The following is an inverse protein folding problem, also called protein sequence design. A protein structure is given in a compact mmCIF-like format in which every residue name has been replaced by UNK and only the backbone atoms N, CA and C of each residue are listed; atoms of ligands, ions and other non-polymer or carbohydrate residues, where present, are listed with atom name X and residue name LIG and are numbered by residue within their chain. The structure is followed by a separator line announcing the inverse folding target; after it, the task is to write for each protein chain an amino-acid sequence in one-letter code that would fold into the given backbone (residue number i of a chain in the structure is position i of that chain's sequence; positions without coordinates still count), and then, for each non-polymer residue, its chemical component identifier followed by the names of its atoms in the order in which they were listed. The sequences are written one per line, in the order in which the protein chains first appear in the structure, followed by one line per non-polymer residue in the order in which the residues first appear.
data_IF_998824922454
#
_entry.id   IF_998824922454
#
_cell.length_a   1.000
_cell.length_b   1.000
_cell.length_c   1.000
_cell.angle_alpha   90.00
_cell.angle_beta   90.00
_cell.angle_gamma   90.00
#
_symmetry.space_group_name_H-M   'P 1'
#
loop_
_entity.id
_entity.type
_entity.pdbx_description
1 polymer ?
#
# COMPACT_ATOMS: atom_id res chain seq x y z
N UNK A 1 2.46 -4.27 -10.08
CA UNK A 1 1.81 -4.17 -11.24
C UNK A 1 1.79 -2.09 -11.50
N UNK A 2 1.34 -1.67 -10.69
CA UNK A 2 1.41 0.28 -10.73
C UNK A 2 2.49 0.93 -10.92
N UNK A 3 3.54 0.31 -10.52
CA UNK A 3 4.84 0.76 -10.82
C UNK A 3 5.02 0.96 -12.61
N UNK A 4 4.68 -0.77 -12.96
CA UNK A 4 5.27 -0.99 -14.29
C UNK A 4 4.01 0.03 -15.19
N UNK A 5 3.09 0.20 -15.12
CA UNK A 5 2.10 1.14 -15.50
C UNK A 5 2.64 2.41 -15.88
N UNK A 6 3.25 3.17 -14.55
CA UNK A 6 3.88 4.31 -14.46
C UNK A 6 4.85 4.55 -15.43
N UNK A 7 5.75 3.48 -15.00
CA UNK A 7 6.75 3.80 -15.76
C UNK A 7 6.80 3.71 -17.73
N UNK A 8 5.47 2.42 -17.47
CA UNK A 8 5.54 2.95 -19.50
C UNK A 8 4.31 3.79 -19.98
N UNK A 9 3.90 4.52 -18.76
CA UNK A 9 3.29 5.91 -19.41
C UNK A 9 4.28 6.86 -19.26
N UNK A 10 5.22 6.95 -18.47
CA UNK A 10 6.34 8.13 -18.13
C UNK A 10 7.22 8.10 -19.83
N UNK A 11 7.21 7.06 -20.17
CA UNK A 11 8.60 6.51 -21.40
C UNK A 11 7.26 7.30 -22.77
N UNK A 12 6.57 7.33 -22.67
CA UNK A 12 5.18 7.88 -23.61
C UNK A 12 4.97 9.33 -23.45
N UNK A 13 5.93 10.17 -22.24
CA UNK A 13 5.23 11.70 -22.13
C UNK A 13 4.22 11.37 -21.03
N UNK A 14 3.17 10.63 -20.54
CA UNK A 14 2.31 10.33 -20.22
C UNK A 14 2.43 10.50 -18.49
N UNK A 15 1.44 11.01 -17.74
CA UNK A 15 1.27 11.01 -16.11
C UNK A 15 0.08 9.91 -16.10
N UNK A 16 0.30 9.23 -14.97
CA UNK A 16 -1.02 8.31 -14.52
C UNK A 16 -1.82 8.90 -12.87
N UNK A 17 -3.22 8.98 -12.46
CA UNK A 17 -3.27 8.94 -11.51
C UNK A 17 -3.91 8.00 -11.31
N UNK A 18 -3.57 6.73 -10.35
CA UNK A 18 -4.58 5.61 -9.39
C UNK A 18 -5.56 6.07 -9.05
N UNK A 19 -6.99 5.76 -9.78
CA UNK A 19 -8.10 5.77 -9.62
C UNK A 19 -8.28 4.90 -7.90
N UNK A 20 -8.19 3.32 -8.23
CA UNK A 20 -8.74 2.61 -7.37
C UNK A 20 -7.33 1.34 -7.87
N UNK A 21 -7.14 1.15 -6.96
CA UNK A 21 -6.11 -0.10 -7.31
C UNK A 21 -6.70 -1.09 -5.63
N UNK A 22 -6.71 -2.27 -5.92
CA UNK A 22 -6.94 -3.10 -4.59
C UNK A 22 -6.55 -4.58 -5.50
N UNK A 23 -6.82 -5.47 -4.43
CA UNK A 23 -6.36 -7.16 -4.47
C UNK A 23 -7.69 -7.88 -3.57
N UNK A 24 -8.40 -8.57 -4.51
CA UNK A 24 -9.28 -9.49 -4.43
C UNK A 24 -9.06 -11.06 -4.62
N UNK A 25 -8.87 -11.99 -3.40
CA UNK A 25 -8.30 -13.13 -3.65
C UNK A 25 -6.74 -13.25 -4.57
N UNK A 26 -6.72 -14.20 -6.11
CA UNK A 26 -5.85 -14.17 -6.61
C UNK A 26 -6.17 -13.12 -7.52
N UNK A 27 -6.68 -11.82 -7.57
CA UNK A 27 -7.37 -10.66 -8.80
C UNK A 27 -6.46 -9.36 -8.51
N UNK A 28 -5.30 -8.79 -9.20
CA UNK A 28 -5.04 -7.79 -8.86
C UNK A 28 -6.35 -6.49 -9.73
N UNK A 29 -6.90 -5.54 -9.15
CA UNK A 29 -7.23 -4.72 -10.20
C UNK A 29 -6.58 -3.06 -10.15
N UNK A 30 -5.93 -2.82 -11.24
CA UNK A 30 -5.44 -1.44 -11.32
C UNK A 30 -6.38 -0.25 -12.24
N UNK A 31 -7.19 0.09 -11.34
CA UNK A 31 -7.66 1.77 -12.47
C UNK A 31 -7.08 3.08 -12.29
N UNK A 32 -6.74 3.55 -13.61
CA UNK A 32 -5.65 4.42 -13.69
C UNK A 32 -6.63 5.47 -14.63
N UNK A 33 -6.16 6.96 -13.80
CA UNK A 33 -6.59 7.79 -15.58
C UNK A 33 -5.40 8.36 -15.90
N UNK A 34 -4.91 8.17 -17.19
CA UNK A 34 -4.17 8.39 -18.04
C UNK A 34 -3.98 10.28 -17.97
N UNK A 35 -3.01 10.51 -17.74
CA UNK A 35 -2.88 12.48 -18.25
C UNK A 35 -2.33 12.56 -19.45
N UNK A 36 -2.57 13.39 -19.85
CA UNK A 36 -1.55 13.51 -21.15
C UNK A 36 -0.34 13.95 -20.52
N UNK A 37 0.45 14.57 -19.67
CA UNK A 37 1.55 15.38 -18.97
C UNK A 37 1.92 14.27 -17.81
N UNK A 38 3.56 14.46 -17.73
CA UNK A 38 3.72 14.12 -16.48
C UNK A 38 3.89 15.02 -15.10
N UNK A 39 2.60 14.56 -14.06
CA UNK A 39 2.25 15.78 -13.35
C UNK A 39 3.83 15.86 -12.33
N UNK A 40 4.47 17.24 -11.67
CA UNK A 40 4.87 17.39 -10.95
C UNK A 40 5.09 17.07 -10.10
N UNK A 41 6.24 16.24 -9.50
CA UNK A 41 6.66 15.00 -8.12
C UNK A 41 5.72 13.87 -8.49
N UNK A 42 5.39 13.57 -9.40
CA UNK A 42 4.75 12.41 -9.87
C UNK A 42 6.19 11.06 -9.66
N UNK A 43 7.36 11.58 -10.21
CA UNK A 43 8.62 11.08 -10.41
C UNK A 43 8.80 10.33 -8.91
N UNK A 44 8.31 11.36 -7.48
CA UNK A 44 8.61 10.71 -6.32
C UNK A 44 8.33 9.75 -5.92
N UNK A 45 7.01 9.04 -6.83
CA UNK A 45 5.90 8.16 -6.54
C UNK A 45 6.43 6.94 -6.89
N UNK A 46 8.23 6.57 -7.65
CA UNK A 46 8.75 5.92 -7.72
C UNK A 46 9.84 5.14 -6.82
N UNK A 47 9.75 4.17 -5.87
CA UNK A 47 10.71 3.45 -5.00
C UNK A 47 11.32 2.45 -5.34
N UNK A 48 12.02 2.02 -3.88
CA UNK A 48 12.36 0.61 -3.84
C UNK A 48 12.03 0.33 -2.22
N UNK A 49 11.47 -0.54 -2.38
CA UNK A 49 11.36 -1.16 -0.82
C UNK A 49 12.42 -2.43 0.04
N UNK A 50 13.00 -1.89 0.63
CA UNK A 50 14.14 -3.01 1.51
C UNK A 50 13.69 -3.47 2.10
N UNK A 51 13.71 -4.80 2.49
CA UNK A 51 13.11 -5.50 3.65
C UNK A 51 14.60 -6.71 4.31
N UNK A 52 14.46 -6.03 5.68
CA UNK A 52 15.47 -6.88 6.64
C UNK A 52 15.13 -8.44 6.65
N UNK A 53 15.99 -9.36 6.02
CA UNK A 53 15.23 -10.67 6.06
C UNK A 53 15.58 -11.46 7.89
N UNK A 54 16.15 -10.53 8.49
CA UNK A 54 16.53 -11.20 9.82
C UNK A 54 15.45 -10.61 10.83
N UNK A 55 15.24 -9.24 10.79
CA UNK A 55 13.58 -8.48 11.51
C UNK A 55 12.99 -8.18 10.71
N UNK A 56 12.58 -8.42 9.65
CA UNK A 56 11.51 -7.98 8.80
C UNK A 56 11.55 -5.99 8.59
N UNK A 57 12.48 -5.47 9.27
CA UNK A 57 12.28 -3.68 8.92
C UNK A 57 12.02 -3.54 7.73
N UNK A 58 11.98 -2.28 7.62
CA UNK A 58 11.15 -1.97 5.88
C UNK A 58 11.50 -0.76 5.85
N UNK A 59 12.20 -0.18 5.05
CA UNK A 59 12.90 1.03 4.42
C UNK A 59 12.48 1.05 3.38
N UNK A 60 11.58 2.60 2.87
CA UNK A 60 11.40 2.51 1.47
C UNK A 60 12.14 4.00 1.14
N UNK A 61 13.06 4.04 0.14
CA UNK A 61 13.56 5.17 -0.80
C UNK A 61 12.88 5.29 -2.14
N UNK A 62 12.70 6.66 -2.37
CA UNK A 62 12.44 7.15 -3.69
C UNK A 62 13.50 6.65 -4.75
N UNK A 63 12.94 6.28 -5.76
CA UNK A 63 14.04 6.05 -6.85
C UNK A 63 14.96 6.73 -7.43
N UNK A 64 14.38 7.94 -7.77
CA UNK A 64 14.91 9.74 -8.05
C UNK A 64 16.64 9.76 -6.90
N UNK A 65 15.85 9.61 -5.72
CA UNK A 65 16.88 9.91 -4.88
C UNK A 65 17.84 9.00 -3.52
N UNK A 66 17.72 7.86 -4.60
CA UNK A 66 18.45 6.54 -3.90
C UNK A 66 20.10 6.94 -3.27
N UNK A 67 19.84 6.41 -1.99
CA UNK A 67 21.49 6.53 -1.06
C UNK A 67 21.68 4.89 -0.94
N UNK A 68 22.79 4.67 -0.02
CA UNK A 68 23.19 3.83 0.82
C UNK A 68 21.99 2.97 1.47
N UNK A 69 21.59 1.90 1.79
CA UNK A 69 20.52 1.18 2.57
C UNK A 69 21.32 1.59 4.19
N UNK A 70 20.29 2.03 5.01
CA UNK A 70 20.88 2.46 6.66
C UNK A 70 21.24 1.03 7.38
N UNK A 71 22.26 1.10 8.21
CA UNK A 71 22.25 -0.08 8.77
C UNK A 71 20.67 -0.34 9.78
N UNK A 72 20.82 -2.05 9.31
CA UNK A 72 19.47 -2.63 9.98
C UNK A 72 19.79 -2.46 12.21
N UNK A 73 18.55 -2.23 12.78
CA UNK A 73 18.74 -2.26 13.74
C UNK A 73 18.26 -3.49 14.62
N UNK A 74 18.63 -4.42 13.78
CA UNK A 74 18.24 -5.90 14.31
C UNK A 74 19.76 -6.15 15.19
N UNK A 75 19.40 -6.40 16.29
CA UNK A 75 20.46 -7.22 17.57
C UNK A 75 21.70 -7.80 17.00
N UNK A 76 22.02 -8.96 16.22
CA UNK A 76 23.31 -8.73 15.30
C UNK A 76 23.87 -7.84 14.46
N UNK A 77 23.19 -7.22 13.94
CA UNK A 77 23.65 -5.79 13.26
C UNK A 77 24.00 -6.38 12.02
N UNK A 78 23.97 -8.10 11.21
CA UNK A 78 23.74 -8.37 10.14
C UNK A 78 22.65 -8.70 9.25
N UNK A 79 21.87 -7.58 9.35
CA UNK A 79 20.88 -7.89 8.43
C UNK A 79 21.16 -7.79 7.24
N UNK A 80 20.61 -7.90 6.18
CA UNK A 80 20.52 -8.44 4.96
C UNK A 80 19.48 -7.61 4.38
N UNK A 81 19.49 -6.85 2.97
CA UNK A 81 18.21 -6.50 3.05
C UNK A 81 18.03 -6.91 1.31
N UNK A 82 16.69 -7.30 1.93
CA UNK A 82 16.21 -7.82 0.28
C UNK A 82 15.15 -6.56 -0.40
N UNK A 83 16.02 -6.25 -1.90
CA UNK A 83 14.92 -5.12 -2.36
C UNK A 83 14.10 -5.35 -3.01
N UNK A 84 13.10 -4.79 -3.16
CA UNK A 84 11.97 -4.57 -4.26
C UNK A 84 11.94 -3.93 -4.95
N UNK A 85 11.34 -3.85 -6.30
CA UNK A 85 11.15 -2.39 -7.19
C UNK A 85 11.49 -2.72 -8.41
N UNK A 86 11.75 -1.28 -8.85
CA UNK A 86 10.65 -0.69 -8.93
C UNK A 86 9.22 -0.61 -8.13
N UNK A 87 8.79 -0.11 -7.40
CA UNK A 87 7.25 -0.17 -7.26
C UNK A 87 6.88 1.43 -6.87
N UNK A 88 5.35 1.59 -6.99
CA UNK A 88 4.43 2.85 -7.00
C UNK A 88 4.55 3.08 -5.41
N UNK A 89 5.11 3.72 -4.73
CA UNK A 89 5.20 3.83 -3.14
C UNK A 89 4.25 5.17 -3.04
N UNK A 90 3.48 5.71 -3.97
CA UNK A 90 2.29 7.18 -3.61
C UNK A 90 0.88 6.32 -3.21
N UNK A 91 -0.28 7.17 -3.10
CA UNK A 91 -1.37 6.88 -3.08
C UNK A 91 -2.05 5.75 -4.38
N UNK A 92 -2.57 4.84 -3.48
CA UNK A 92 -3.52 3.42 -4.31
C UNK A 92 -4.54 4.07 -4.83
N UNK A 93 -5.30 5.33 -3.89
CA UNK A 93 -6.34 5.27 -4.28
C UNK A 93 -6.77 6.79 -4.24
N UNK A 94 -7.96 7.43 -5.21
CA UNK A 94 -8.15 8.42 -5.19
C UNK A 94 -9.34 9.03 -4.21
N UNK A 95 -9.00 9.84 -3.53
CA UNK A 95 -10.66 10.28 -2.41
C UNK A 95 -11.17 10.64 -2.89
N UNK A 96 -11.18 11.47 -4.30
CA UNK A 96 -12.31 11.74 -5.21
C UNK A 96 -13.30 10.59 -5.15
N UNK A 97 -13.09 9.84 -6.31
CA UNK A 97 -13.29 8.60 -6.51
C UNK A 97 -13.95 8.10 -5.74
N UNK A 98 -13.39 7.61 -5.06
CA UNK A 98 -13.65 6.54 -3.69
C UNK A 98 -15.32 7.65 -3.20
N UNK A 99 -15.36 8.75 -2.84
CA UNK A 99 -16.22 9.82 -2.63
C UNK A 99 -17.48 9.52 -3.48
N UNK A 100 -16.93 9.75 -4.46
CA UNK A 100 -18.20 9.34 -5.76
C UNK A 100 -18.84 8.27 -6.07
N UNK A 101 -17.89 7.27 -6.28
CA UNK A 101 -18.97 5.47 -5.77
C UNK A 101 -19.66 5.70 -4.41
N UNK A 102 -19.06 6.07 -2.88
CA UNK A 102 -20.14 6.09 -2.28
C UNK A 102 -21.38 7.34 -2.42
N UNK A 103 -21.28 8.21 -3.20
CA UNK A 103 -22.68 8.90 -3.18
C UNK A 103 -23.36 8.68 -4.46
N UNK A 104 -22.79 7.37 -4.92
CA UNK A 104 -23.40 7.16 -6.56
C UNK A 104 -24.85 6.32 -5.89
N UNK A 105 -26.42 7.05 -6.77
CA UNK A 105 -27.26 6.49 -5.75
C UNK A 105 -27.70 4.81 -6.17
N UNK A 106 -26.97 4.11 -7.19
CA UNK A 106 -27.28 2.67 -7.73
C UNK A 106 -26.32 2.08 -6.42
N UNK A 107 -25.63 2.57 -5.87
CA UNK A 107 -24.85 1.75 -4.73
C UNK A 107 -25.74 1.48 -3.33
N UNK A 108 -26.06 2.58 -3.46
CA UNK A 108 -27.27 2.90 -2.14
C UNK A 108 -28.33 1.86 -2.01
N UNK A 109 -29.11 1.09 -3.43
CA UNK A 109 -30.15 0.76 -3.04
C UNK A 109 -29.58 -0.52 -2.56
N UNK A 110 -31.02 -1.24 -1.95
CA UNK A 110 -30.93 -2.61 -1.34
C UNK A 110 -30.55 -3.46 -2.43
N UNK A 111 -29.96 -4.38 -1.85
CA UNK A 111 -28.93 -5.15 -2.40
C UNK A 111 -28.69 -5.25 -4.03
N UNK A 112 -28.25 -4.10 -4.27
CA UNK A 112 -27.30 -3.31 -5.22
C UNK A 112 -25.75 -4.17 -5.10
N UNK A 113 -25.32 -4.18 -4.29
CA UNK A 113 -24.04 -4.39 -3.52
C UNK A 113 -23.90 -5.61 -2.69
N UNK A 114 -22.65 -6.55 -2.62
CA UNK A 114 -22.76 -7.41 -1.62
C UNK A 114 -21.83 -6.89 -0.60
N UNK A 115 -22.63 -7.42 1.19
CA UNK A 115 -21.39 -7.04 2.16
C UNK A 115 -20.03 -7.15 2.02
N UNK A 116 -19.75 -8.32 1.38
CA UNK A 116 -18.34 -7.87 1.22
C UNK A 116 -17.41 -6.53 0.21
N UNK A 117 -18.69 -6.25 -0.92
CA UNK A 117 -18.12 -5.17 -1.78
C UNK A 117 -18.05 -3.99 -0.38
N UNK A 118 -19.02 -3.58 0.07
CA UNK A 118 -19.17 -2.81 1.04
C UNK A 118 -18.27 -2.84 2.30
N UNK A 119 -17.71 -3.51 2.83
CA UNK A 119 -16.37 -3.95 3.80
C UNK A 119 -15.27 -3.72 2.68
N UNK A 120 -14.84 -3.86 1.56
CA UNK A 120 -14.32 -3.58 0.72
C UNK A 120 -13.67 -2.04 0.01
N UNK A 121 -14.96 -1.63 0.44
CA UNK A 121 -15.02 -0.03 0.16
C UNK A 121 -14.93 0.43 1.13
N UNK A 122 -14.99 0.39 2.49
CA UNK A 122 -14.52 0.76 3.93
C UNK A 122 -13.43 0.61 4.14
N UNK A 123 -13.10 -0.60 3.44
CA UNK A 123 -10.97 -0.68 3.64
C UNK A 123 -10.48 0.06 2.91
N UNK A 124 -10.55 0.27 1.40
CA UNK A 124 -9.89 1.35 0.40
C UNK A 124 -10.06 3.02 0.44
N UNK A 125 -11.19 3.52 1.57
CA UNK A 125 -11.38 4.59 1.98
C UNK A 125 -10.37 4.34 3.43
N UNK A 126 -10.14 3.73 3.96
CA UNK A 126 -9.09 3.93 5.09
C UNK A 126 -7.54 3.89 4.65
N UNK A 127 -6.97 3.52 2.83
CA UNK A 127 -5.72 3.35 2.93
C UNK A 127 -5.21 4.56 2.07
N UNK A 128 -5.89 5.86 2.02
CA UNK A 128 -5.10 6.69 1.37
C UNK A 128 -4.42 7.57 2.51
N UNK A 129 -2.66 7.88 2.49
CA UNK A 129 -1.97 8.39 3.04
C UNK A 129 -0.95 7.06 4.01
N UNK A 130 -1.56 6.08 3.46
CA UNK A 130 -1.06 5.09 4.62
C UNK A 130 0.33 4.57 3.69
N UNK A 131 1.24 4.19 4.34
CA UNK A 131 2.96 3.96 3.76
C UNK A 131 3.25 2.63 3.05
N UNK A 132 3.66 2.89 1.85
CA UNK A 132 3.66 1.51 1.22
C UNK A 132 4.69 0.18 1.76
N UNK A 133 4.65 0.66 3.08
CA UNK A 133 5.22 -0.23 4.29
C UNK A 133 3.92 -1.28 4.94
N UNK A 134 4.62 -2.72 4.38
CA UNK A 134 2.91 -3.59 5.30
C UNK A 134 3.80 -4.50 6.44
N UNK A 135 2.87 -5.18 6.70
CA UNK A 135 3.33 -6.27 7.91
C UNK A 135 2.23 -7.56 7.12
N UNK A 136 2.69 -8.61 7.31
CA UNK A 136 1.79 -9.52 7.10
C UNK A 136 1.56 -10.56 9.15
N UNK A 137 0.54 -10.24 9.18
CA UNK A 137 -0.09 -10.59 10.60
C UNK A 137 0.54 -11.90 10.90
N UNK A 138 0.70 -13.05 10.11
CA UNK A 138 1.01 -14.46 10.49
C UNK A 138 2.92 -14.16 11.41
N UNK A 139 3.53 -13.42 10.05
CA UNK A 139 4.41 -12.97 10.11
C UNK A 139 4.67 -12.45 11.39
N UNK A 140 3.74 -11.39 11.74
CA UNK A 140 3.71 -10.57 13.58
C UNK A 140 3.94 -11.52 14.63
N UNK A 141 2.50 -13.16 14.03
CA UNK A 141 3.01 -13.56 15.19
C UNK A 141 3.85 -14.73 15.55
N UNK A 142 4.72 -14.76 14.69
CA UNK A 142 5.79 -15.47 14.15
C UNK A 142 7.22 -15.46 15.34
N UNK A 143 7.01 -13.99 14.93
CA UNK A 143 8.05 -12.89 15.85
C UNK A 143 8.15 -12.49 16.99
N UNK A 144 6.62 -12.57 17.74
CA UNK A 144 5.88 -12.36 18.81
C UNK A 144 5.97 -13.78 19.70
N UNK A 145 6.45 -14.83 19.13
CA UNK A 145 6.39 -16.13 19.89
C UNK A 145 5.05 -16.23 20.32
N UNK A 146 3.96 -15.86 20.12
CA UNK A 146 2.41 -16.54 20.10
C UNK A 146 2.00 -17.84 19.27
N UNK A 147 1.03 -18.05 20.03
CA UNK A 147 0.09 -19.43 19.54
C UNK A 147 -0.82 -19.29 17.97
N UNK A 148 -0.63 -18.13 17.63
CA UNK A 148 -1.00 -18.07 16.47
C UNK A 148 -1.60 -16.35 16.08
N UNK A 149 -1.89 -16.01 15.15
CA UNK A 149 -1.93 -14.67 14.58
C UNK A 149 -3.01 -14.14 15.49
N UNK A 150 -2.84 -13.45 16.13
CA UNK A 150 -4.51 -12.13 16.60
C UNK A 150 -5.76 -12.04 15.21
N UNK A 151 -6.46 -11.61 15.87
CA UNK A 151 -7.26 -11.04 15.28
C UNK A 151 -7.15 -9.78 14.69
N UNK A 152 -7.29 -9.93 13.57
CA UNK A 152 -6.37 -8.12 12.40
C UNK A 152 -7.72 -7.29 13.85
N UNK A 153 -8.70 -7.29 14.68
CA UNK A 153 -9.24 -6.06 15.41
C UNK A 153 -8.69 -6.10 16.72
N UNK A 154 -7.83 -7.25 17.28
CA UNK A 154 -7.22 -7.30 18.24
C UNK A 154 -5.91 -6.61 17.99
N UNK A 155 -5.24 -6.41 17.15
CA UNK A 155 -3.97 -6.29 16.70
C UNK A 155 -3.98 -4.78 16.48
N UNK A 156 -5.24 -4.02 15.49
CA UNK A 156 -5.26 -3.12 15.31
C UNK A 156 -5.63 -1.68 16.49
N UNK A 157 -6.49 -2.82 17.25
CA UNK A 157 -7.15 -2.01 18.63
C UNK A 157 -5.73 -1.88 19.35
N UNK A 158 -5.02 -3.01 19.80
CA UNK A 158 -3.59 -2.90 20.45
C UNK A 158 -2.70 -1.98 19.91
N UNK A 159 -2.56 -1.81 18.32
CA UNK A 159 -1.73 -0.41 17.92
C UNK A 159 -1.95 0.80 18.29
N UNK A 160 -3.64 0.83 18.22
CA UNK A 160 -4.04 2.09 18.04
C UNK A 160 -3.95 2.46 19.90
N UNK A 161 -4.05 1.93 20.63
CA UNK A 161 -3.58 1.86 22.28
C UNK A 161 -2.35 2.03 22.37
N UNK A 162 -1.49 1.86 21.53
CA UNK A 162 0.08 2.01 21.58
C UNK A 162 0.74 3.32 20.85
N UNK A 163 -0.57 4.31 20.97
CA UNK A 163 -0.33 5.69 20.17
C UNK A 163 0.15 5.35 18.62
N UNK A 164 0.12 4.60 17.64
CA UNK A 164 0.04 4.35 16.67
C UNK A 164 -0.78 4.06 15.29
N UNK A 165 -0.94 4.45 14.12
CA UNK A 165 -1.68 4.48 13.65
C UNK A 165 -2.17 2.42 12.78
N UNK A 166 -2.75 2.18 12.88
CA UNK A 166 -3.19 1.08 12.30
C UNK A 166 -5.06 1.35 11.51
N UNK A 167 -5.12 0.21 10.30
CA UNK A 167 -6.18 0.42 9.43
C UNK A 167 -6.32 -1.00 8.96
#
# INVERSE_FOLDING_TARGET
QLGLVARQAWMLGRGIQPLLCFSEGRTFRVSVRMRRHLQPGEEHRLGLLARCEACGSQVVQILKNLTGWPSCCCPSGAGRWSVSGPLWIGPLQDLQTLAALRGDPWLQEPGAISNRTKRLLERLEADPGSPATVWATDELARRLGGGGPPSLNQLVTAVRQAGFQAY
#
